data_IF_705782851676
#
_entry.id   IF_705782851676
#
_cell.length_a   1.000
_cell.length_b   1.000
_cell.length_c   1.000
_cell.angle_alpha   90.00
_cell.angle_beta   90.00
_cell.angle_gamma   90.00
#
_symmetry.space_group_name_H-M   'P 1'
#
loop_
_entity.id
_entity.type
_entity.pdbx_description
1 polymer ?
#
# COMPACT_ATOMS: atom_id res chain seq x y z
N UNK A 1 8.73 12.39 14.58
CA UNK A 1 7.04 13.14 15.33
C UNK A 1 7.82 12.16 16.82
N UNK A 2 6.99 13.09 17.95
CA UNK A 2 6.76 13.00 19.16
C UNK A 2 5.87 12.24 19.71
N UNK A 3 5.99 11.52 20.58
CA UNK A 3 4.26 10.37 20.74
C UNK A 3 3.09 11.71 20.81
N UNK A 4 3.70 12.55 20.98
CA UNK A 4 1.79 13.47 20.98
C UNK A 4 1.69 14.01 19.82
N UNK A 5 2.34 14.40 19.16
CA UNK A 5 2.41 14.48 17.91
C UNK A 5 1.58 13.54 16.98
N UNK A 6 1.91 12.42 17.29
CA UNK A 6 1.18 10.94 16.79
C UNK A 6 0.04 10.77 17.27
N UNK A 7 -0.17 11.03 18.71
CA UNK A 7 -1.40 11.11 19.22
C UNK A 7 -2.49 11.52 19.15
N UNK A 8 -2.29 13.21 18.75
CA UNK A 8 -2.81 14.26 18.07
C UNK A 8 -3.03 13.75 16.94
N UNK A 9 -2.19 13.56 15.83
CA UNK A 9 -2.67 12.52 14.59
C UNK A 9 -3.74 11.87 14.38
N UNK A 10 -3.31 10.34 15.50
CA UNK A 10 -4.43 9.32 15.43
C UNK A 10 -6.23 9.76 15.56
N UNK A 11 -5.87 10.68 16.70
CA UNK A 11 -7.35 11.66 17.51
C UNK A 11 -8.03 12.00 16.37
N UNK A 12 -7.21 12.72 15.62
CA UNK A 12 -7.82 13.66 14.07
C UNK A 12 -8.58 12.92 12.94
N UNK A 13 -7.88 11.73 13.03
CA UNK A 13 -7.99 10.68 12.05
C UNK A 13 -9.30 10.07 12.44
N UNK A 14 -9.41 9.73 13.57
CA UNK A 14 -10.61 9.03 14.26
C UNK A 14 -11.77 9.65 14.03
N UNK A 15 -11.68 11.06 14.62
CA UNK A 15 -12.76 12.13 14.87
C UNK A 15 -13.50 12.74 13.34
N UNK A 16 -12.65 12.09 12.76
CA UNK A 16 -13.31 12.95 11.12
C UNK A 16 -14.08 11.01 10.21
N UNK A 17 -15.14 11.78 10.37
CA UNK A 17 -16.23 11.19 9.87
C UNK A 17 -16.39 10.12 8.54
N UNK A 18 -15.84 10.97 7.39
CA UNK A 18 -15.66 10.54 6.13
C UNK A 18 -14.32 11.39 6.00
N UNK A 19 -12.99 10.30 5.40
CA UNK A 19 -11.87 11.02 4.99
C UNK A 19 -12.41 10.92 3.55
N UNK A 20 -11.49 12.43 2.91
CA UNK A 20 -11.11 12.65 1.70
C UNK A 20 -9.60 12.55 1.68
N UNK A 21 -9.46 13.78 0.45
CA UNK A 21 -7.86 13.48 0.05
C UNK A 21 -7.28 13.74 1.12
N UNK A 22 -7.68 14.71 1.86
CA UNK A 22 -6.37 15.31 3.08
C UNK A 22 -5.81 14.18 4.00
N UNK A 23 -7.17 13.33 4.52
CA UNK A 23 -6.66 12.35 5.93
C UNK A 23 -6.14 10.95 4.87
N UNK A 24 -6.54 10.78 3.70
CA UNK A 24 -5.58 9.66 3.06
C UNK A 24 -4.56 10.19 2.95
N UNK A 25 -4.66 11.55 2.54
CA UNK A 25 -2.55 12.07 2.41
C UNK A 25 -1.96 11.69 3.37
N UNK A 26 -2.76 12.31 4.72
CA UNK A 26 -1.90 12.30 6.16
C UNK A 26 -1.95 11.19 6.32
N UNK A 27 -2.75 10.22 6.17
CA UNK A 27 -2.60 8.74 6.75
C UNK A 27 -1.25 7.88 5.67
N UNK A 28 -1.24 7.90 4.96
CA UNK A 28 -0.27 7.81 3.53
C UNK A 28 1.23 8.19 4.59
N UNK A 29 1.02 9.21 4.35
CA UNK A 29 2.50 9.91 4.97
C UNK A 29 2.77 9.20 5.87
N UNK A 30 2.15 9.18 7.00
CA UNK A 30 2.53 8.53 8.56
C UNK A 30 2.35 6.89 8.78
N UNK A 31 2.04 6.08 7.57
CA UNK A 31 2.19 4.48 7.37
C UNK A 31 3.58 3.98 8.19
N UNK A 32 4.51 4.62 8.32
CA UNK A 32 6.27 4.16 8.61
C UNK A 32 6.44 4.10 10.10
N UNK A 33 5.78 5.43 10.63
CA UNK A 33 5.48 6.09 11.88
C UNK A 33 4.44 5.44 13.06
N UNK A 34 3.44 4.90 12.31
CA UNK A 34 2.33 4.47 13.16
C UNK A 34 2.87 2.69 13.37
N UNK A 35 2.53 3.15 14.59
CA UNK A 35 2.70 1.53 15.53
C UNK A 35 1.76 0.61 14.55
N UNK A 36 1.84 -0.73 14.55
CA UNK A 36 1.19 -1.56 13.53
C UNK A 36 -0.16 -1.57 14.00
N UNK A 37 -0.82 -1.96 15.21
CA UNK A 37 -2.42 -1.88 15.63
C UNK A 37 -2.99 -0.98 15.77
N UNK A 38 -2.65 0.49 15.71
CA UNK A 38 -3.43 1.48 15.22
C UNK A 38 -3.37 1.48 13.95
N UNK A 39 -2.12 1.88 12.62
CA UNK A 39 -2.21 1.62 11.52
C UNK A 39 -3.59 0.40 11.59
N UNK A 40 -3.41 -0.92 11.95
CA UNK A 40 -4.75 -2.07 11.15
C UNK A 40 -5.91 -1.13 12.11
N UNK A 41 -6.01 -0.39 12.95
CA UNK A 41 -7.38 -0.29 12.90
C UNK A 41 -7.91 1.26 12.71
N UNK A 42 -6.31 2.09 12.46
CA UNK A 42 -7.05 3.46 11.02
C UNK A 42 -7.13 2.56 9.79
N UNK A 43 -6.58 1.94 9.05
CA UNK A 43 -6.84 1.02 7.45
C UNK A 43 -8.28 0.73 7.49
N UNK A 44 -9.08 -0.29 8.46
CA UNK A 44 -9.87 -1.35 8.32
C UNK A 44 -11.27 0.25 8.27
N UNK A 45 -10.74 1.03 9.66
CA UNK A 45 -12.33 1.85 9.58
C UNK A 45 -12.23 2.85 8.76
N UNK A 46 -11.25 2.99 7.96
CA UNK A 46 -11.09 3.68 6.48
C UNK A 46 -12.20 2.75 5.19
N UNK A 47 -11.86 1.47 5.12
CA UNK A 47 -11.93 0.80 4.29
C UNK A 47 -13.46 0.91 4.87
N UNK A 48 -14.03 0.62 5.68
CA UNK A 48 -15.57 0.75 6.10
C UNK A 48 -16.07 1.57 5.53
N UNK A 49 -15.86 2.97 5.98
CA UNK A 49 -16.29 4.44 5.86
C UNK A 49 -16.16 4.59 4.75
N UNK A 50 -15.66 4.50 3.56
CA UNK A 50 -14.83 4.20 1.86
C UNK A 50 -15.75 4.08 1.57
N UNK A 51 -16.20 2.77 1.95
CA UNK A 51 -17.75 1.81 1.02
C UNK A 51 -18.28 2.78 0.36
N UNK A 52 -18.78 4.23 0.70
CA UNK A 52 -19.71 5.04 -0.17
C UNK A 52 -19.29 5.79 -1.23
N UNK A 53 -17.98 5.91 -1.45
CA UNK A 53 -16.91 6.39 -2.28
C UNK A 53 -16.51 5.31 -3.60
N UNK A 54 -17.10 4.66 -3.45
CA UNK A 54 -16.05 3.87 -4.59
C UNK A 54 -16.19 3.41 -5.89
N UNK A 55 -17.38 4.92 -6.39
CA UNK A 55 -18.21 4.47 -7.24
C UNK A 55 -17.30 6.12 -7.91
N UNK A 56 -16.65 7.00 -6.89
CA UNK A 56 -16.16 7.94 -7.51
C UNK A 56 -14.79 7.70 -7.93
N UNK A 57 -14.38 8.20 -9.04
CA UNK A 57 -13.18 7.50 -9.68
C UNK A 57 -12.31 8.25 -9.02
N UNK A 58 -11.90 9.73 -8.55
CA UNK A 58 -10.30 9.97 -7.77
C UNK A 58 -11.08 9.42 -6.30
N UNK A 59 -11.43 8.93 -5.80
CA UNK A 59 -11.35 8.28 -4.66
C UNK A 59 -10.93 6.77 -4.27
N UNK A 60 -11.60 6.27 -5.41
CA UNK A 60 -10.91 4.88 -6.15
C UNK A 60 -9.77 5.01 -6.33
N UNK A 61 -8.91 5.60 -6.90
CA UNK A 61 -7.65 5.73 -6.92
C UNK A 61 -6.82 5.72 -5.50
N UNK A 62 -7.42 6.57 -4.88
CA UNK A 62 -6.72 6.92 -3.17
C UNK A 62 -6.74 5.91 -2.44
N UNK A 63 -8.22 5.04 -2.62
CA UNK A 63 -8.34 4.08 -1.82
C UNK A 63 -7.16 2.67 -2.18
N UNK A 64 -7.56 2.58 -3.53
CA UNK A 64 -6.47 1.73 -3.93
C UNK A 64 -5.04 1.95 -3.65
N UNK A 65 -4.49 3.39 -3.78
CA UNK A 65 -2.99 3.47 -3.16
C UNK A 65 -2.84 2.99 -1.55
N UNK A 66 -4.24 4.01 -1.23
CA UNK A 66 -4.20 3.12 0.48
C UNK A 66 -3.77 1.80 0.79
N UNK A 67 -4.27 0.95 0.24
CA UNK A 67 -4.77 -0.38 0.46
C UNK A 67 -3.13 -0.68 -0.22
N UNK A 68 -2.57 -0.67 -1.58
CA UNK A 68 -1.90 -1.02 -2.02
C UNK A 68 -0.52 -0.60 -0.74
N UNK A 69 -0.24 0.73 -0.50
CA UNK A 69 0.65 1.01 0.69
C UNK A 69 0.70 0.10 2.30
N UNK A 70 -0.88 0.05 2.91
CA UNK A 70 -1.12 -0.98 3.80
C UNK A 70 -0.76 -2.29 3.11
N UNK A 71 -1.13 -3.09 2.49
CA UNK A 71 -0.29 -4.69 2.06
C UNK A 71 1.32 -4.59 2.06
N UNK A 72 1.73 -3.28 1.17
CA UNK A 72 3.62 -3.62 1.37
C UNK A 72 4.01 -2.94 2.70
N UNK A 73 3.39 -2.61 3.13
CA UNK A 73 3.54 -1.96 5.00
C UNK A 73 3.50 -3.26 5.70
N UNK A 74 2.64 -4.28 5.54
CA UNK A 74 2.05 -5.14 5.89
C UNK A 74 3.45 -6.53 6.21
N UNK A 75 3.56 -6.46 4.67
CA UNK A 75 4.38 -7.53 3.89
C UNK A 75 6.38 -7.29 4.72
N UNK A 76 6.23 -5.75 4.27
CA UNK A 76 7.86 -5.25 5.24
C UNK A 76 7.35 -5.74 6.97
N UNK A 77 6.90 -5.82 7.34
CA UNK A 77 6.90 -5.59 8.66
C UNK A 77 6.79 -7.02 9.41
N UNK A 78 6.33 -8.08 8.01
CA UNK A 78 6.45 -9.35 8.13
C UNK A 78 4.69 -9.97 9.26
N UNK A 79 4.09 -9.19 8.81
CA UNK A 79 2.43 -9.20 9.11
C UNK A 79 1.54 -9.93 8.21
N UNK A 80 2.15 -11.35 8.14
CA UNK A 80 1.52 -11.72 6.57
C UNK A 80 -0.32 -11.59 6.42
N UNK A 81 -0.55 -12.31 8.07
CA UNK A 81 -1.96 -12.43 8.37
C UNK A 81 -2.69 -11.25 7.84
N UNK A 82 -2.11 -9.59 8.75
CA UNK A 82 -2.83 -8.71 7.87
C UNK A 82 -2.37 -8.21 6.87
N UNK A 83 -1.30 -9.20 6.01
CA UNK A 83 -1.25 -8.49 4.41
C UNK A 83 -2.09 -9.00 3.71
N UNK A 84 -3.09 -10.48 4.19
CA UNK A 84 -4.11 -11.30 3.07
C UNK A 84 -5.41 -10.22 3.41
N UNK A 85 -5.33 -9.25 4.50
CA UNK A 85 -6.58 -8.92 4.60
C UNK A 85 -6.78 -7.54 4.21
N UNK A 86 -5.60 -6.63 3.46
CA UNK A 86 -5.22 -5.85 1.92
C UNK A 86 -5.65 -6.43 1.06
N UNK A 87 -4.85 -7.37 0.34
CA UNK A 87 -5.21 -8.26 -0.88
C UNK A 87 -6.19 -8.64 -1.05
N UNK A 88 -7.11 -9.25 0.01
CA UNK A 88 -8.63 -9.67 0.03
C UNK A 88 -9.42 -7.92 -0.84
N UNK A 89 -8.81 -7.00 0.00
CA UNK A 89 -9.52 -5.89 -0.58
C UNK A 89 -9.03 -5.71 -1.54
N UNK A 90 -7.88 -5.25 -1.98
CA UNK A 90 -7.33 -4.95 -3.00
C UNK A 90 -8.11 -5.95 -4.63
N UNK A 91 -7.83 -7.24 -4.35
CA UNK A 91 -8.84 -8.05 -5.31
C UNK A 91 -10.17 -8.28 -5.57
N UNK A 92 -11.02 -6.96 -4.22
CA UNK A 92 -12.36 -6.90 -4.45
C UNK A 92 -12.57 -5.17 -5.52
N UNK A 93 -11.74 -4.58 -5.35
CA UNK A 93 -11.38 -3.43 -5.60
C UNK A 93 -11.37 -3.11 -7.38
N UNK A 94 -11.71 -4.30 -8.15
CA UNK A 94 -12.04 -4.46 -9.93
C UNK A 94 -11.13 -3.42 -10.12
N UNK A 95 -9.85 -2.78 -10.47
CA UNK A 95 -8.68 -1.89 -11.00
C UNK A 95 -9.48 -2.08 -13.05
N UNK A 96 -10.19 -1.15 -12.91
CA UNK A 96 -10.64 -0.97 -14.14
C UNK A 96 -9.20 -1.10 -15.62
N UNK A 97 -9.30 -1.29 -16.90
CA UNK A 97 -7.98 -1.27 -17.61
C UNK A 97 -7.07 -0.60 -17.75
N UNK A 98 -7.79 0.94 -17.74
CA UNK A 98 -6.45 1.99 -17.43
C UNK A 98 -5.65 2.06 -15.76
N UNK A 99 -5.91 1.59 -14.69
CA UNK A 99 -5.48 1.80 -14.10
C UNK A 99 -4.13 0.92 -14.19
N UNK A 100 -3.56 0.94 -14.62
CA UNK A 100 -2.25 0.14 -15.27
C UNK A 100 -1.55 0.15 -14.26
N UNK A 101 -1.20 1.45 -13.63
CA UNK A 101 -0.49 1.41 -11.91
C UNK A 101 -0.34 0.98 -11.09
N UNK A 102 -1.86 0.89 -10.60
CA UNK A 102 -2.26 0.57 -9.52
C UNK A 102 -1.75 -1.46 -9.50
N UNK A 103 -2.44 -2.03 -10.77
CA UNK A 103 -2.22 -3.42 -11.01
C UNK A 103 -0.72 -3.74 -11.52
N UNK A 104 0.03 -2.98 -11.75
CA UNK A 104 1.76 -3.24 -12.08
C UNK A 104 1.97 -3.26 -10.20
N UNK A 105 1.56 -2.01 -9.51
CA UNK A 105 2.17 -2.31 -8.03
C UNK A 105 1.38 -3.30 -7.20
N UNK A 106 0.22 -3.61 -7.49
CA UNK A 106 -0.09 -4.80 -6.83
C UNK A 106 0.50 -6.06 -7.03
N UNK A 107 0.59 -6.29 -8.60
CA UNK A 107 1.55 -7.16 -8.88
C UNK A 107 3.14 -7.53 -7.96
N UNK A 108 3.86 -6.28 -8.04
CA UNK A 108 5.19 -5.50 -7.49
C UNK A 108 4.63 -6.57 -6.11
N UNK A 109 3.50 -5.83 -5.25
CA UNK A 109 3.75 -6.58 -3.94
C UNK A 109 3.07 -8.06 -3.77
N UNK A 110 2.67 -8.55 -4.58
CA UNK A 110 2.11 -10.02 -4.00
C UNK A 110 3.78 -11.00 -4.38
N UNK A 111 4.58 -10.13 -5.50
CA UNK A 111 5.71 -11.10 -5.63
C UNK A 111 6.42 -10.51 -4.01
N UNK A 112 6.72 -9.40 -3.94
CA UNK A 112 7.06 -9.49 -2.54
C UNK A 112 6.44 -10.05 -1.34
N UNK A 113 5.46 -10.69 -0.79
CA UNK A 113 5.02 -11.29 -0.47
C UNK A 113 5.01 -12.64 -0.42
N UNK A 114 5.53 -13.04 -1.26
CA UNK A 114 5.66 -14.42 -1.83
C UNK A 114 7.41 -14.90 -1.58
N UNK A 115 8.53 -13.57 -2.16
CA UNK A 115 9.21 -13.79 -1.54
C UNK A 115 9.64 -13.51 0.22
N UNK A 116 8.85 -12.84 0.72
CA UNK A 116 8.91 -12.54 1.93
C UNK A 116 8.15 -13.54 2.74
N UNK A 117 7.31 -14.38 2.60
CA UNK A 117 6.40 -15.36 3.14
C UNK A 117 6.99 -17.08 2.86
N UNK A 118 6.78 -16.88 1.82
CA UNK A 118 7.59 -18.09 1.37
C UNK A 118 9.17 -18.57 0.63
N UNK A 119 10.00 -17.76 1.08
CA UNK A 119 11.37 -17.30 0.28
C UNK A 119 11.29 -17.54 -0.98
N UNK A 120 9.96 -17.37 -1.67
CA UNK A 120 10.29 -17.92 -3.66
C UNK A 120 10.80 -17.02 -4.34
N UNK A 121 12.35 -17.04 -4.53
CA UNK A 121 13.32 -16.96 -5.33
C UNK A 121 13.11 -16.01 -6.81
N UNK A 122 12.18 -17.03 -7.73
CA UNK A 122 11.52 -16.80 -8.51
C UNK A 122 10.60 -15.37 -8.53
N UNK A 123 10.51 -14.95 -7.56
CA UNK A 123 9.03 -13.83 -7.21
C UNK A 123 10.24 -12.37 -7.39
N UNK A 124 11.64 -12.65 -7.24
CA UNK A 124 12.19 -11.39 -7.64
C UNK A 124 12.46 -11.39 -9.07
N UNK A 125 12.56 -11.96 -10.20
CA UNK A 125 12.27 -12.10 -11.00
C UNK A 125 10.74 -11.39 -12.14
N UNK A 126 10.12 -11.32 -10.97
CA UNK A 126 9.11 -10.67 -11.47
C UNK A 126 8.12 -9.42 -11.21
N UNK A 127 8.92 -9.57 -9.74
CA UNK A 127 8.87 -7.76 -8.97
C UNK A 127 10.57 -6.97 -10.48
N UNK A 128 11.00 -7.54 -10.61
CA UNK A 128 12.04 -6.53 -11.50
C UNK A 128 11.57 -6.67 -13.08
N UNK A 129 10.42 -7.52 -13.73
CA UNK A 129 9.90 -7.07 -14.74
C UNK A 129 8.70 -6.14 -14.33
N UNK A 130 8.22 -6.14 -12.42
CA UNK A 130 7.31 -5.09 -12.85
C UNK A 130 8.04 -3.51 -13.31
N UNK A 131 9.57 -3.51 -12.70
CA UNK A 131 10.04 -2.11 -12.43
C UNK A 131 10.05 -2.48 -14.15
N UNK A 132 10.67 -3.31 -14.94
CA UNK A 132 10.70 -3.32 -16.07
C UNK A 132 9.47 -2.55 -16.66
N UNK A 133 8.73 -3.18 -16.85
CA UNK A 133 7.44 -2.30 -17.10
C UNK A 133 7.37 -0.45 -16.91
N UNK A 134 7.60 -0.51 -15.73
CA UNK A 134 7.41 1.22 -15.15
C UNK A 134 8.62 2.02 -16.19
N UNK A 135 9.77 1.13 -16.70
CA UNK A 135 10.90 1.56 -17.62
C UNK A 135 10.30 2.04 -18.75
N UNK A 136 9.55 0.68 -18.96
CA UNK A 136 8.94 0.69 -20.55
C UNK A 136 8.37 1.75 -20.71
N UNK A 137 6.95 2.18 -19.69
CA UNK A 137 5.97 3.18 -19.73
C UNK A 137 6.67 4.77 -19.77
N UNK A 138 7.90 5.03 -19.48
CA UNK A 138 8.92 6.07 -19.80
C UNK A 138 8.61 6.60 -18.34
N UNK A 139 8.11 5.43 -16.42
CA UNK A 139 7.87 5.87 -15.83
C UNK A 139 9.24 6.05 -14.89
N UNK A 140 10.27 6.62 -15.55
CA UNK A 140 11.68 6.63 -14.52
C UNK A 140 11.68 6.44 -13.45
N UNK A 141 10.82 7.71 -12.91
CA UNK A 141 11.31 8.28 -11.34
C UNK A 141 10.80 7.12 -10.62
N UNK A 142 9.22 6.59 -10.74
CA UNK A 142 8.77 5.24 -10.33
C UNK A 142 9.60 3.86 -10.36
N UNK A 143 9.71 3.80 -11.73
CA UNK A 143 10.66 2.56 -11.35
C UNK A 143 12.14 2.77 -10.64
N UNK A 144 12.91 4.03 -10.52
CA UNK A 144 13.91 4.12 -9.72
C UNK A 144 13.30 3.98 -7.91
N UNK A 145 12.41 4.28 -7.42
CA UNK A 145 11.91 3.90 -6.72
C UNK A 145 11.81 2.87 -5.85
N UNK A 146 11.07 1.90 -7.17
CA UNK A 146 10.50 0.67 -6.93
C UNK A 146 12.41 -0.99 -6.99
N UNK A 147 13.13 -0.17 -7.78
CA UNK A 147 14.26 -0.94 -7.85
C UNK A 147 15.20 -0.42 -6.36
N UNK A 148 14.94 1.16 -5.87
CA UNK A 148 15.55 1.07 -4.93
C UNK A 148 14.99 0.19 -3.96
N UNK A 149 13.55 0.57 -3.54
CA UNK A 149 12.86 -0.43 -2.30
C UNK A 149 13.07 -1.93 -3.00
N UNK A 150 13.69 -2.85 -3.76
CA UNK A 150 13.98 -4.08 -4.08
C UNK A 150 15.30 -4.36 -3.62
N UNK A 151 15.96 -3.41 -4.13
CA UNK A 151 17.48 -3.30 -3.53
C UNK A 151 17.73 -3.53 -2.09
N UNK A 152 16.94 -2.97 -1.23
CA UNK A 152 17.24 -2.61 0.44
C UNK A 152 16.52 -3.84 0.80
N UNK A 153 15.41 -4.75 0.04
CA UNK A 153 14.78 -5.71 0.47
C UNK A 153 16.37 -6.73 0.05
N UNK A 154 16.41 -6.52 -0.78
CA UNK A 154 17.89 -8.38 -1.11
C UNK A 154 19.02 -7.78 -0.11
N UNK A 155 19.70 -6.76 0.14
CA UNK A 155 20.30 -6.33 1.17
C UNK A 155 19.99 -6.55 2.67
N UNK A 156 18.65 -7.06 2.96
CA UNK A 156 18.15 -6.93 4.10
C UNK A 156 18.00 -8.55 4.33
N UNK A 157 17.92 -9.17 3.44
CA UNK A 157 17.79 -11.00 3.57
C UNK A 157 18.97 -11.59 3.45
#
# INVERSE_FOLDING_TARGET
>A
YTKDDLTYLTDYLFSVEYWGYYELLIFSNTLDVLNHDVFMVLAREMFRRSDFYKEIPNNRRLISTMLLNGYITCVEREKFMDALYFEKQLNQCFFIETEVYERLVFKYAQNLYQYKEDGNVKAIIEMKKCVGAMKLAGSHHLAKTYEGHLEKILASS
#
